data_IF_503978408656
#
_entry.id   IF_503978408656
#
_cell.length_a   1.000
_cell.length_b   1.000
_cell.length_c   1.000
_cell.angle_alpha   90.00
_cell.angle_beta   90.00
_cell.angle_gamma   90.00
#
_symmetry.space_group_name_H-M   'P 1'
#
loop_
_entity.id
_entity.type
_entity.pdbx_description
1 polymer ?
#
# COMPACT_ATOMS: atom_id res chain seq x y z
N UNK A 1 7.47 35.47 11.04
CA UNK A 1 8.02 34.59 11.63
C UNK A 1 6.78 33.66 11.78
N UNK A 2 7.50 32.35 12.04
CA UNK A 2 6.46 30.98 11.89
C UNK A 2 5.48 30.80 13.56
N UNK A 3 4.08 30.95 13.39
CA UNK A 3 3.52 30.81 14.42
C UNK A 3 3.59 29.61 15.38
N UNK A 4 4.01 29.34 16.72
CA UNK A 4 3.89 28.24 17.49
C UNK A 4 2.86 28.14 17.97
N UNK A 5 2.19 26.95 18.18
CA UNK A 5 0.96 26.58 18.71
C UNK A 5 1.66 25.35 19.90
N UNK A 6 1.42 25.57 21.15
CA UNK A 6 2.06 25.23 22.48
C UNK A 6 0.31 24.63 23.10
N UNK A 7 0.80 23.73 23.88
CA UNK A 7 -0.21 23.34 24.51
C UNK A 7 -1.34 24.18 25.64
N UNK A 8 -0.82 25.08 26.02
CA UNK A 8 -1.20 26.32 26.79
C UNK A 8 -1.93 26.84 26.31
N UNK A 9 -1.85 27.36 24.87
CA UNK A 9 -2.52 28.28 23.88
C UNK A 9 -3.77 27.28 23.85
N UNK A 10 -4.16 25.66 23.92
CA UNK A 10 -5.28 24.92 23.36
C UNK A 10 -5.74 25.23 24.46
N UNK A 11 -5.44 24.93 25.62
CA UNK A 11 -6.02 24.98 27.16
C UNK A 11 -6.74 26.20 27.33
N UNK A 12 -5.92 27.70 27.32
CA UNK A 12 -6.50 28.82 27.56
C UNK A 12 -7.86 29.23 26.56
N UNK A 13 -7.63 28.40 24.77
CA UNK A 13 -8.85 28.80 23.88
C UNK A 13 -10.07 27.56 24.50
N UNK A 14 -9.78 26.78 25.40
CA UNK A 14 -11.22 26.14 25.73
C UNK A 14 -11.46 26.90 27.17
N UNK A 15 -10.72 27.27 27.86
CA UNK A 15 -11.29 28.49 29.06
C UNK A 15 -12.06 29.39 28.50
N UNK A 16 -11.88 30.26 27.44
CA UNK A 16 -12.68 30.79 26.72
C UNK A 16 -13.54 30.49 26.09
N UNK A 17 -14.58 29.46 26.46
CA UNK A 17 -15.26 28.33 25.97
C UNK A 17 -15.64 28.20 24.13
N UNK A 18 -14.37 28.23 23.61
CA UNK A 18 -14.18 28.27 22.01
C UNK A 18 -13.65 26.14 21.89
N UNK A 19 -14.08 26.03 20.83
CA UNK A 19 -13.43 24.54 20.48
C UNK A 19 -12.93 24.66 19.59
N UNK A 20 -12.41 25.37 18.50
CA UNK A 20 -11.69 26.04 17.19
C UNK A 20 -10.73 27.30 17.57
N UNK A 21 -9.64 26.29 17.29
CA UNK A 21 -8.10 27.20 16.76
C UNK A 21 -7.57 27.34 15.47
N UNK A 22 -7.84 28.94 15.45
CA UNK A 22 -7.63 29.56 14.30
C UNK A 22 -6.06 29.17 13.88
N UNK A 23 -4.72 28.52 12.96
CA UNK A 23 -3.60 28.96 12.79
C UNK A 23 -3.30 29.13 11.76
N UNK A 24 -2.02 29.71 11.49
CA UNK A 24 -1.86 30.38 10.24
C UNK A 24 -1.31 28.50 9.41
N UNK A 25 -1.48 28.19 8.08
CA UNK A 25 -0.98 27.43 6.98
C UNK A 25 0.88 26.85 7.50
N UNK A 26 1.49 27.66 7.60
CA UNK A 26 3.08 27.25 7.84
C UNK A 26 3.12 27.45 10.17
N UNK A 27 2.19 27.28 10.41
CA UNK A 27 2.01 27.50 12.31
C UNK A 27 2.45 25.93 12.24
N UNK A 28 3.65 26.12 13.10
CA UNK A 28 3.59 24.47 14.23
C UNK A 28 3.35 24.07 15.27
N UNK A 29 2.64 23.27 14.95
CA UNK A 29 1.86 22.73 16.40
C UNK A 29 2.68 21.69 17.15
N UNK A 30 2.65 22.42 18.19
CA UNK A 30 3.40 20.97 19.17
C UNK A 30 2.83 19.76 19.50
N UNK A 31 3.51 18.18 19.82
CA UNK A 31 2.92 17.14 19.58
C UNK A 31 1.71 17.30 20.97
N UNK A 32 2.47 17.73 22.36
CA UNK A 32 1.60 18.32 23.24
C UNK A 32 0.34 18.91 23.19
N UNK A 33 0.19 19.81 22.50
CA UNK A 33 -0.87 21.37 21.69
C UNK A 33 -1.91 20.06 20.68
N UNK A 34 -1.56 18.80 20.52
CA UNK A 34 -2.31 18.06 19.78
C UNK A 34 -3.19 17.21 20.90
N UNK A 35 -2.26 16.79 21.16
CA UNK A 35 -2.68 15.15 22.30
C UNK A 35 -4.00 16.30 23.52
N UNK A 36 -3.36 17.94 23.68
CA UNK A 36 -4.38 18.66 24.19
C UNK A 36 -5.36 18.87 23.89
N UNK A 37 -5.32 19.15 22.21
CA UNK A 37 -6.56 19.74 21.69
C UNK A 37 -7.70 18.06 21.45
N UNK A 38 -7.06 17.13 21.35
CA UNK A 38 -7.94 15.50 21.25
C UNK A 38 -8.97 15.60 22.69
N UNK A 39 -7.93 15.90 23.65
CA UNK A 39 -8.57 15.56 24.97
C UNK A 39 -9.72 16.56 25.21
N UNK A 40 -9.73 17.69 24.62
CA UNK A 40 -10.43 18.57 24.87
C UNK A 40 -11.42 18.93 24.44
N UNK A 41 -11.74 18.41 22.86
CA UNK A 41 -12.48 18.52 21.70
C UNK A 41 -12.63 19.89 21.16
N UNK A 42 -10.55 20.00 21.47
CA UNK A 42 -10.80 21.54 19.82
C UNK A 42 -10.23 21.20 19.15
N UNK A 43 -10.65 21.55 17.89
CA UNK A 43 -9.72 21.68 16.76
C UNK A 43 -9.40 22.65 15.94
N UNK A 44 -8.19 22.67 15.28
CA UNK A 44 -7.46 23.21 14.44
C UNK A 44 -7.68 23.72 13.31
N UNK A 45 -7.95 24.99 12.85
CA UNK A 45 -8.44 25.45 11.58
C UNK A 45 -7.57 26.10 10.40
N UNK A 46 -7.63 26.53 9.76
CA UNK A 46 -6.58 27.41 9.34
C UNK A 46 -7.15 29.09 8.37
N UNK A 47 -6.74 29.85 8.61
CA UNK A 47 -6.72 30.96 8.42
C UNK A 47 -6.72 30.71 7.12
N UNK A 48 -7.67 31.13 6.01
CA UNK A 48 -8.04 31.24 4.94
C UNK A 48 -7.67 33.15 4.48
N UNK A 49 -6.17 32.75 3.37
CA UNK A 49 -6.24 34.07 3.23
C UNK A 49 -7.21 34.79 2.15
N UNK A 50 -7.44 36.11 2.44
CA UNK A 50 -8.24 37.01 1.16
C UNK A 50 -8.19 36.86 0.24
N UNK A 51 -8.59 36.19 -1.06
CA UNK A 51 -8.16 35.85 -2.63
C UNK A 51 -9.52 35.36 -3.00
N UNK A 52 -10.57 36.42 -3.79
CA UNK A 52 -11.58 36.27 -4.13
C UNK A 52 -11.97 34.68 -5.03
N UNK A 53 -12.69 34.28 -5.38
CA UNK A 53 -13.03 33.42 -6.42
C UNK A 53 -14.00 32.09 -6.21
N UNK A 54 -15.24 32.27 -6.63
CA UNK A 54 -16.21 30.93 -6.41
C UNK A 54 -15.86 29.96 -6.99
N UNK A 55 -15.80 28.93 -5.95
CA UNK A 55 -15.77 27.69 -6.51
C UNK A 55 -16.90 26.81 -5.36
N UNK A 56 -17.51 25.68 -5.62
CA UNK A 56 -18.78 24.84 -5.00
C UNK A 56 -17.95 24.11 -3.79
N UNK A 57 -18.82 24.47 -2.77
CA UNK A 57 -18.58 23.49 -1.28
C UNK A 57 -18.84 22.17 -1.91
N UNK A 58 -17.67 21.59 -2.01
CA UNK A 58 -17.99 20.12 -1.78
C UNK A 58 -16.08 19.51 -1.11
N UNK A 59 -15.70 19.50 0.16
CA UNK A 59 -15.04 18.90 0.53
C UNK A 59 -15.04 17.27 0.65
N UNK A 60 -14.35 16.78 -0.48
CA UNK A 60 -14.20 15.49 -0.65
C UNK A 60 -12.62 15.79 0.04
N UNK A 61 -12.81 15.37 1.41
CA UNK A 61 -11.43 14.28 2.17
C UNK A 61 -10.50 13.59 0.67
N UNK A 62 -9.47 14.26 0.15
CA UNK A 62 -9.30 13.02 -1.09
C UNK A 62 -7.99 12.14 -0.29
N UNK A 63 -8.53 10.82 -0.52
CA UNK A 63 -8.03 9.67 0.54
C UNK A 63 -6.62 9.86 -0.14
N UNK A 64 -5.62 9.71 0.35
CA UNK A 64 -4.13 9.61 -0.02
C UNK A 64 -4.23 7.85 -0.72
N UNK A 65 -5.19 6.84 -0.76
CA UNK A 65 -5.44 6.19 -1.99
C UNK A 65 -5.73 6.39 -3.25
N UNK A 66 -6.50 7.69 -2.92
CA UNK A 66 -7.39 7.74 -4.50
C UNK A 66 -6.21 9.29 -5.36
N UNK A 67 -5.83 9.46 -4.46
CA UNK A 67 -4.05 10.51 -4.95
C UNK A 67 -3.09 9.50 -5.62
N UNK A 68 -2.93 8.37 -4.87
CA UNK A 68 -2.16 6.99 -5.08
C UNK A 68 -2.67 6.68 -6.59
N UNK A 69 -3.94 6.02 -6.60
CA UNK A 69 -4.64 5.75 -7.77
C UNK A 69 -4.37 6.81 -8.82
N UNK A 70 -4.50 7.58 -8.38
CA UNK A 70 -4.39 8.71 -9.69
C UNK A 70 -2.85 9.00 -10.18
N UNK A 71 -1.83 8.85 -9.47
CA UNK A 71 -0.62 9.10 -9.62
C UNK A 71 0.15 7.75 -10.60
N UNK A 72 -0.37 6.73 -10.05
CA UNK A 72 -0.37 5.48 -10.81
C UNK A 72 -0.89 5.49 -11.99
N UNK A 73 -1.99 5.88 -12.00
CA UNK A 73 -2.36 5.83 -13.77
C UNK A 73 -2.05 6.85 -14.17
N UNK A 74 -1.44 7.64 -13.85
CA UNK A 74 -0.93 9.07 -14.75
C UNK A 74 0.52 8.31 -15.12
N UNK A 75 1.29 7.83 -14.18
CA UNK A 75 2.56 6.40 -14.47
C UNK A 75 2.56 5.69 -15.82
N UNK A 76 1.06 5.24 -15.33
CA UNK A 76 1.22 3.52 -16.67
C UNK A 76 1.03 4.53 -17.88
N UNK A 77 0.34 6.13 -17.96
CA UNK A 77 0.17 6.78 -18.84
C UNK A 77 1.41 7.23 -19.72
N UNK A 78 2.59 7.08 -18.92
CA UNK A 78 3.40 7.71 -19.34
C UNK A 78 3.61 9.25 -19.22
N UNK A 79 2.50 9.70 -18.07
CA UNK A 79 1.96 11.47 -18.26
C UNK A 79 2.92 11.82 -17.44
N UNK A 80 3.56 10.91 -16.09
CA UNK A 80 4.66 11.63 -15.46
C UNK A 80 5.46 10.39 -15.03
N UNK A 81 6.93 10.90 -15.22
CA UNK A 81 8.04 10.83 -14.94
C UNK A 81 8.63 9.63 -13.70
N UNK A 82 8.80 8.85 -14.06
CA UNK A 82 9.25 7.63 -12.93
C UNK A 82 10.04 8.71 -11.97
N UNK A 83 11.04 9.02 -12.21
CA UNK A 83 11.99 9.75 -11.07
C UNK A 83 11.83 10.83 -10.06
N UNK A 84 10.62 11.46 -10.66
CA UNK A 84 9.77 12.34 -9.79
C UNK A 84 9.05 12.25 -8.97
N UNK A 85 8.64 10.56 -8.00
CA UNK A 85 8.02 9.80 -7.55
C UNK A 85 8.50 8.88 -6.33
N UNK A 86 9.83 8.99 -7.27
CA UNK A 86 10.88 8.30 -6.82
C UNK A 86 11.47 8.54 -4.97
N UNK A 87 10.13 8.29 -4.12
CA UNK A 87 10.63 8.92 -3.05
C UNK A 87 9.28 9.25 -2.17
N UNK A 88 8.68 9.96 -2.95
CA UNK A 88 7.04 10.36 -2.26
C UNK A 88 6.08 9.44 -2.36
N UNK A 89 6.18 8.04 -3.07
CA UNK A 89 5.21 7.14 -3.46
C UNK A 89 5.54 5.77 -2.85
N UNK A 90 6.92 5.39 -2.41
CA UNK A 90 6.94 3.82 -1.60
C UNK A 90 5.84 2.76 -1.11
N UNK A 91 5.55 2.15 -2.08
CA UNK A 91 4.65 1.07 -1.63
C UNK A 91 5.08 0.31 0.01
N UNK A 92 6.51 0.37 0.32
CA UNK A 92 6.94 -0.12 1.30
C UNK A 92 7.82 0.72 1.69
N UNK A 93 8.44 0.70 3.15
CA UNK A 93 9.62 1.37 3.28
C UNK A 93 10.66 0.21 3.17
N UNK A 94 12.27 0.75 3.00
CA UNK A 94 13.24 0.23 2.73
C UNK A 94 14.71 0.90 2.37
N UNK A 95 15.11 0.02 2.42
CA UNK A 95 16.87 0.53 2.61
C UNK A 95 17.55 -0.59 1.42
N UNK A 96 18.32 0.69 1.03
CA UNK A 96 19.28 0.01 0.01
C UNK A 96 20.78 0.61 -0.39
N UNK A 97 21.51 -0.35 -0.68
CA UNK A 97 23.06 -0.19 -1.08
C UNK A 97 23.60 -0.58 -2.43
N UNK A 98 24.55 0.53 -2.91
CA UNK A 98 24.55 0.97 -4.29
C UNK A 98 25.18 -0.48 -5.05
N UNK A 99 24.87 -1.43 -4.20
CA UNK A 99 25.88 -2.71 -5.30
C UNK A 99 24.50 -3.52 -5.42
N UNK A 100 22.85 -2.72 -5.35
CA UNK A 100 21.67 -3.30 -5.46
C UNK A 100 21.00 -3.93 -4.02
N UNK A 101 22.00 -4.34 -2.72
CA UNK A 101 21.28 -4.93 -2.02
C UNK A 101 20.29 -3.59 -1.36
N UNK A 102 19.11 -4.63 -0.95
CA UNK A 102 17.74 -4.37 -0.39
C UNK A 102 16.91 -4.72 0.30
N UNK A 103 16.68 -4.15 1.47
CA UNK A 103 16.09 -4.55 3.06
C UNK A 103 14.74 -4.09 3.31
N UNK A 104 13.59 -4.79 2.48
CA UNK A 104 12.19 -4.45 2.72
C UNK A 104 11.63 -4.58 4.20
N UNK A 105 11.06 -3.26 4.70
CA UNK A 105 10.27 -3.57 5.73
C UNK A 105 9.00 -4.17 5.79
N UNK A 106 9.05 -5.80 5.50
CA UNK A 106 7.49 -6.65 5.62
C UNK A 106 6.10 -5.83 5.91
N UNK A 107 6.20 -5.15 7.20
CA UNK A 107 5.04 -4.61 7.83
C UNK A 107 4.66 -3.47 7.56
N UNK A 108 5.50 -2.76 6.63
CA UNK A 108 5.02 -1.85 5.83
C UNK A 108 4.57 -1.50 4.38
N UNK A 109 4.86 -2.64 3.84
CA UNK A 109 4.15 -2.83 2.30
C UNK A 109 2.47 -2.97 2.49
N UNK A 110 2.21 -2.01 1.74
CA UNK A 110 0.95 -2.05 0.70
C UNK A 110 0.63 -2.78 -0.48
N UNK A 111 -0.39 -3.35 0.31
CA UNK A 111 -0.81 -4.34 -1.19
C UNK A 111 -1.41 -3.43 -1.82
N UNK A 112 -1.33 -4.13 -3.26
CA UNK A 112 -2.40 -3.68 -4.52
C UNK A 112 -3.35 -4.81 -4.91
N UNK A 113 -4.36 -4.24 -5.32
CA UNK A 113 -5.53 -5.50 -5.99
C UNK A 113 -4.92 -5.82 -7.21
N UNK A 114 -5.03 -7.40 -6.41
CA UNK A 114 -4.62 -8.39 -8.01
C UNK A 114 -5.70 -8.44 -8.79
N UNK A 115 -5.70 -8.28 -10.11
CA UNK A 115 -6.38 -8.67 -11.06
C UNK A 115 -6.45 -10.49 -11.50
N UNK A 116 -6.81 -11.14 -11.12
CA UNK A 116 -6.83 -12.46 -11.68
C UNK A 116 -8.00 -12.50 -12.83
N UNK A 117 -8.49 -11.84 -13.39
CA UNK A 117 -9.84 -11.84 -13.91
C UNK A 117 -10.75 -12.85 -13.46
N UNK A 118 -10.73 -12.61 -12.31
CA UNK A 118 -11.87 -13.55 -11.46
C UNK A 118 -12.22 -12.29 -11.01
N UNK A 119 -13.75 -11.94 -11.10
CA UNK A 119 -14.41 -10.30 -10.16
C UNK A 119 -15.04 -10.89 -9.29
N UNK A 120 -14.96 -12.54 -8.50
CA UNK A 120 -15.08 -13.00 -7.36
C UNK A 120 -14.13 -13.16 -6.39
N UNK A 121 -12.81 -13.20 -7.31
CA UNK A 121 -11.57 -13.36 -6.60
C UNK A 121 -10.92 -11.97 -5.42
N UNK A 122 -11.01 -12.35 -3.98
CA UNK A 122 -9.75 -11.38 -3.77
C UNK A 122 -8.66 -11.95 -2.90
N UNK A 123 -7.72 -11.13 -4.13
CA UNK A 123 -6.58 -11.04 -3.96
C UNK A 123 -5.45 -10.05 -4.16
N UNK A 124 -4.54 -9.46 -3.43
CA UNK A 124 -3.87 -8.26 -3.34
C UNK A 124 -2.37 -8.89 -3.68
N UNK A 125 -1.53 -8.36 -4.18
CA UNK A 125 -0.01 -8.40 -4.36
C UNK A 125 0.92 -7.04 -4.40
N UNK A 126 2.30 -7.56 -3.91
CA UNK A 126 2.90 -6.40 -3.72
C UNK A 126 4.52 -7.07 -4.46
N UNK A 127 5.03 -6.18 -5.49
CA UNK A 127 6.09 -6.71 -5.83
C UNK A 127 7.35 -5.86 -4.99
N UNK A 128 8.48 -6.87 -4.78
CA UNK A 128 9.35 -6.07 -4.32
C UNK A 128 10.87 -6.14 -4.52
N UNK A 129 11.14 -7.14 -5.81
CA UNK A 129 12.42 -7.15 -6.64
C UNK A 129 11.68 -7.15 -7.69
N UNK A 130 11.97 -6.54 -8.55
CA UNK A 130 11.41 -6.86 -10.00
C UNK A 130 12.27 -7.14 -11.10
N UNK A 131 11.71 -6.94 -12.41
CA UNK A 131 12.85 -7.40 -13.15
C UNK A 131 13.49 -6.36 -13.76
N UNK A 132 13.62 -5.08 -13.22
CA UNK A 132 14.44 -3.98 -13.39
C UNK A 132 15.61 -4.49 -12.79
N UNK A 133 15.35 -4.77 -11.29
CA UNK A 133 16.32 -5.15 -10.16
C UNK A 133 17.06 -6.09 -10.38
N UNK A 134 16.79 -7.66 -10.80
CA UNK A 134 17.00 -8.98 -11.07
C UNK A 134 16.10 -9.83 -11.84
N UNK A 135 16.74 -10.94 -11.98
CA UNK A 135 16.43 -12.09 -12.68
C UNK A 135 15.39 -12.71 -12.27
N UNK A 136 14.84 -12.83 -11.01
CA UNK A 136 14.10 -13.36 -10.29
C UNK A 136 12.98 -12.12 -9.84
N UNK A 137 11.65 -12.15 -10.10
CA UNK A 137 10.15 -11.15 -9.38
C UNK A 137 10.38 -12.34 -8.00
N UNK A 138 10.03 -11.58 -7.04
CA UNK A 138 9.57 -11.97 -5.48
C UNK A 138 8.60 -10.63 -4.95
N UNK A 139 7.67 -11.02 -3.99
CA UNK A 139 7.03 -10.57 -3.31
C UNK A 139 6.19 -11.09 -2.24
N UNK A 140 5.01 -10.44 -2.08
CA UNK A 140 4.15 -10.85 -1.04
C UNK A 140 2.55 -10.94 -2.02
N UNK A 141 2.07 -12.01 -2.24
CA UNK A 141 0.32 -12.65 -2.58
C UNK A 141 -0.26 -12.72 -1.18
N UNK A 142 -1.73 -12.07 -1.45
CA UNK A 142 -2.58 -12.56 -0.30
C UNK A 142 -3.58 -12.88 -0.77
N UNK A 143 -4.38 -13.90 -0.59
CA UNK A 143 -5.78 -14.50 -0.86
C UNK A 143 -6.39 -14.64 0.00
N UNK A 144 -7.86 -13.81 -0.02
CA UNK A 144 -8.68 -13.87 0.89
C UNK A 144 -10.03 -14.99 0.79
N UNK A 145 -10.58 -15.90 1.45
CA UNK A 145 -11.63 -16.45 1.27
C UNK A 145 -12.24 -16.61 -0.14
N UNK A 146 -11.32 -16.84 -1.19
CA UNK A 146 -11.81 -17.27 -2.64
C UNK A 146 -10.41 -17.94 -3.05
N UNK A 147 -10.78 -18.16 -4.92
CA UNK A 147 -9.87 -18.69 -5.45
C UNK A 147 -10.17 -18.12 -6.73
N UNK A 148 -9.13 -18.59 -7.67
CA UNK A 148 -8.71 -17.62 -9.18
C UNK A 148 -7.58 -18.97 -9.87
N UNK A 149 -8.20 -19.21 -11.52
CA UNK A 149 -7.66 -20.22 -12.13
C UNK A 149 -6.04 -19.25 -12.81
N UNK A 150 -5.12 -20.35 -12.98
CA UNK A 150 -3.80 -19.03 -12.87
C UNK A 150 -2.84 -19.99 -13.91
N UNK A 151 -2.70 -19.91 -14.99
CA UNK A 151 -1.71 -20.38 -15.84
C UNK A 151 -0.09 -19.83 -15.94
N UNK A 152 0.74 -20.48 -15.28
CA UNK A 152 2.20 -20.02 -15.10
C UNK A 152 3.22 -20.51 -16.25
N UNK A 153 3.48 -19.83 -17.16
CA UNK A 153 4.12 -19.77 -17.84
C UNK A 153 5.54 -19.89 -17.24
N UNK A 154 6.13 -19.55 -16.24
CA UNK A 154 7.04 -19.45 -15.46
C UNK A 154 7.56 -19.87 -14.07
N UNK A 155 8.14 -20.25 -13.41
CA UNK A 155 8.52 -21.20 -12.15
C UNK A 155 8.66 -20.05 -10.74
N UNK A 156 8.07 -20.74 -10.23
CA UNK A 156 7.35 -20.07 -8.76
C UNK A 156 7.73 -20.94 -7.40
N UNK A 157 8.23 -20.59 -6.40
CA UNK A 157 8.32 -21.07 -5.06
C UNK A 157 7.73 -20.04 -4.49
N UNK A 158 6.79 -20.59 -3.42
CA UNK A 158 5.81 -19.66 -2.37
C UNK A 158 6.30 -20.17 -0.96
N UNK A 159 6.63 -19.51 0.17
CA UNK A 159 6.81 -19.44 1.36
C UNK A 159 5.58 -19.48 2.08
N UNK A 160 4.20 -19.79 2.73
CA UNK A 160 2.96 -19.45 3.55
C UNK A 160 3.33 -19.13 4.58
N UNK A 161 3.70 -17.62 4.98
CA UNK A 161 3.34 -16.74 5.61
C UNK A 161 2.61 -17.24 6.67
N UNK A 162 1.12 -16.81 6.29
CA UNK A 162 0.08 -16.76 7.62
C UNK A 162 -0.80 -17.68 6.45
N UNK A 163 -1.64 -18.34 7.14
CA UNK A 163 -3.35 -19.14 7.31
C UNK A 163 -2.96 -20.30 6.03
N UNK A 164 -3.54 -20.06 4.99
CA UNK A 164 -3.80 -21.96 4.15
C UNK A 164 -3.81 -21.38 2.95
N UNK A 165 -2.88 -21.94 2.33
CA UNK A 165 -2.84 -21.61 0.08
C UNK A 165 -3.01 -23.12 0.08
N UNK A 166 -3.79 -22.90 -1.05
CA UNK A 166 -4.58 -24.07 -1.96
C UNK A 166 -3.90 -24.25 -3.13
N UNK A 167 -3.26 -25.17 -3.71
CA UNK A 167 -3.27 -25.29 -4.82
C UNK A 167 -3.83 -26.62 -5.91
N UNK A 168 -4.96 -26.12 -6.91
CA UNK A 168 -6.05 -27.63 -7.25
C UNK A 168 -5.21 -27.37 -8.77
N UNK A 169 -4.52 -28.84 -8.96
CA UNK A 169 -4.36 -29.11 -10.18
C UNK A 169 -4.69 -30.36 -10.52
N UNK A 170 -5.35 -30.68 -12.08
CA UNK A 170 -5.66 -31.75 -12.79
C UNK A 170 -7.08 -32.39 -11.40
N UNK A 171 -7.49 -31.58 -11.15
CA UNK A 171 -8.65 -32.03 -9.86
C UNK A 171 -7.86 -31.96 -8.44
N UNK A 172 -6.96 -32.34 -8.45
CA UNK A 172 -6.62 -32.65 -6.93
C UNK A 172 -5.80 -31.41 -6.55
N UNK A 173 -6.67 -31.39 -5.11
CA UNK A 173 -6.08 -30.06 -4.25
C UNK A 173 -4.61 -30.48 -3.28
N UNK A 174 -3.96 -29.76 -3.28
CA UNK A 174 -2.91 -30.00 -2.62
C UNK A 174 -2.86 -28.12 -0.89
N UNK A 175 -2.83 -28.70 -0.03
CA UNK A 175 -2.92 -27.62 1.12
C UNK A 175 -1.42 -27.36 1.33
N UNK A 176 -0.87 -25.98 2.14
CA UNK A 176 0.14 -25.53 2.76
C UNK A 176 0.06 -24.80 3.86
N UNK A 177 -0.06 -25.25 4.36
CA UNK A 177 0.31 -24.15 5.65
C UNK A 177 0.99 -23.08 6.08
N UNK A 178 0.76 -22.14 6.92
CA UNK A 178 2.17 -21.85 7.83
C UNK A 178 3.54 -22.17 8.07
N UNK A 179 4.65 -21.82 7.59
CA UNK A 179 5.66 -22.45 7.48
C UNK A 179 5.89 -23.53 6.07
N UNK A 180 5.21 -23.94 5.30
CA UNK A 180 5.21 -24.65 4.35
C UNK A 180 6.06 -24.39 2.94
N UNK A 181 6.69 -24.60 1.87
CA UNK A 181 7.03 -23.96 0.23
C UNK A 181 6.54 -24.87 -0.18
N UNK A 182 5.87 -24.57 -1.41
CA UNK A 182 5.21 -25.07 -2.50
C UNK A 182 6.44 -24.79 -3.65
N UNK A 183 6.35 -25.65 -4.78
CA UNK A 183 6.85 -25.03 -5.88
C UNK A 183 5.93 -25.68 -7.11
N UNK A 184 5.76 -24.43 -8.20
CA UNK A 184 4.90 -24.51 -9.31
C UNK A 184 5.79 -24.26 -10.36
N UNK A 185 5.97 -25.79 -11.37
CA UNK A 185 6.92 -25.69 -12.48
C UNK A 185 6.14 -24.55 -13.54
N UNK A 186 6.84 -23.87 -14.78
CA UNK A 186 6.47 -23.87 -15.68
C UNK A 186 5.24 -24.53 -16.28
N UNK A 187 4.47 -24.08 -17.08
CA UNK A 187 3.42 -24.39 -17.81
C UNK A 187 2.24 -25.23 -17.18
N UNK A 188 2.11 -24.57 -15.69
CA UNK A 188 1.71 -25.43 -14.31
C UNK A 188 0.07 -24.42 -14.87
N UNK A 189 -1.15 -25.31 -15.30
CA UNK A 189 -2.58 -24.82 -14.96
C UNK A 189 -3.30 -25.01 -13.66
N UNK A 190 -3.15 -24.33 -12.76
CA UNK A 190 -3.80 -24.28 -11.34
C UNK A 190 -4.87 -23.35 -10.83
N UNK A 191 -5.52 -24.04 -9.68
CA UNK A 191 -6.49 -22.70 -9.10
C UNK A 191 -5.86 -22.57 -7.73
N UNK A 192 -5.47 -21.50 -7.87
CA UNK A 192 -5.45 -20.32 -6.78
C UNK A 192 -5.98 -20.45 -5.41
N UNK A 193 -6.11 -21.07 -4.37
CA UNK A 193 -7.18 -20.59 -3.54
C UNK A 193 -6.60 -20.49 -2.22
N UNK A 194 -7.42 -19.86 -0.86
CA UNK A 194 -7.57 -19.88 0.05
C UNK A 194 -8.91 -19.96 1.10
N UNK A 195 -8.53 -21.18 1.68
CA UNK A 195 -10.64 -21.17 2.77
C UNK A 195 -10.73 -20.50 3.47
N UNK A 196 -9.41 -19.34 4.27
CA UNK A 196 -9.14 -18.83 5.32
C UNK A 196 -8.24 -17.41 4.75
N UNK A 197 -7.31 -16.75 4.70
CA UNK A 197 -6.60 -15.90 4.08
C UNK A 197 -5.45 -16.13 4.16
N UNK A 198 -4.79 -16.41 3.14
CA UNK A 198 -3.21 -16.57 3.09
C UNK A 198 -3.00 -15.32 2.47
N UNK A 199 -1.28 -15.56 3.26
CA UNK A 199 -0.36 -14.30 2.85
C UNK A 199 1.02 -15.40 2.98
N UNK A 200 1.71 -15.15 1.65
CA UNK A 200 2.68 -15.99 1.23
C UNK A 200 3.78 -14.78 0.31
N UNK A 201 4.89 -15.20 0.51
CA UNK A 201 6.11 -14.90 0.02
C UNK A 201 6.28 -15.58 -1.00
N UNK A 202 6.20 -15.08 -2.43
CA UNK A 202 6.64 -15.88 -4.06
C UNK A 202 7.92 -15.23 -4.35
N UNK A 203 8.61 -16.15 -4.95
CA UNK A 203 9.11 -15.95 -5.76
C UNK A 203 9.22 -16.43 -7.27
N UNK A 204 9.53 -15.60 -8.54
CA UNK A 204 9.35 -16.49 -10.06
C UNK A 204 10.44 -16.15 -10.80
N UNK A 205 10.80 -17.26 -11.45
CA UNK A 205 11.83 -17.07 -12.65
C UNK A 205 11.07 -17.48 -13.81
N UNK A 206 11.30 -16.64 -14.97
CA UNK A 206 12.05 -15.42 -14.56
C UNK A 206 10.74 -14.03 -14.13
N UNK A 207 11.88 -12.79 -14.19
CA UNK A 207 11.78 -11.89 -13.25
C UNK A 207 10.10 -10.93 -14.26
N UNK A 208 9.98 -11.30 -15.57
CA UNK A 208 9.27 -10.48 -16.41
C UNK A 208 7.73 -11.38 -17.12
N UNK A 209 7.60 -11.97 -15.75
CA UNK A 209 7.04 -13.29 -15.81
C UNK A 209 5.10 -12.45 -16.23
N UNK A 210 5.19 -11.34 -16.04
CA UNK A 210 3.94 -10.44 -16.47
C UNK A 210 3.78 -10.30 -17.88
N UNK A 211 4.54 -10.07 -18.61
CA UNK A 211 5.10 -10.38 -19.89
C UNK A 211 4.82 -11.10 -20.37
N UNK A 212 5.11 -12.65 -20.01
CA UNK A 212 4.74 -13.94 -20.47
C UNK A 212 3.19 -14.46 -20.44
N UNK A 213 2.63 -13.39 -20.01
CA UNK A 213 0.72 -13.85 -19.87
C UNK A 213 0.01 -13.71 -21.31
#
# INVERSE_FOLDING_TARGET
>A
MKQLVCAKDVETLKEEGKTELYIDEDAIVTPSARDVADSLGVTFSYKKGCGGGNAPSGSQDIDSNQIYMVLKALLDKGLLDKGLLDGVFQPYDSQSHPNGLKVVRGNSVKMDVFDTGNPKATAYFQELVGKDESHISAGFLVIDHSGFEWELTYEEIDYVIEGTLTVTIDGKTYMAHAGDVLFVPSGSKVIWGSPDKARIFYATYPANWADLL
#
